data_IF_150418538280
#
_entry.id   IF_150418538280
#
_cell.length_a   1.000
_cell.length_b   1.000
_cell.length_c   1.000
_cell.angle_alpha   90.00
_cell.angle_beta   90.00
_cell.angle_gamma   90.00
#
_symmetry.space_group_name_H-M   'P 1'
#
loop_
_entity.id
_entity.type
_entity.pdbx_description
1 polymer ?
#
# COMPACT_ATOMS: atom_id res chain seq x y z
N UNK A 1 46.64 7.15 -15.83
CA UNK A 1 45.85 6.11 -16.42
C UNK A 1 45.88 4.91 -15.93
N UNK A 2 45.14 4.58 -14.52
CA UNK A 2 45.52 3.14 -13.59
C UNK A 2 44.21 3.13 -12.59
N UNK A 3 43.01 3.26 -12.96
CA UNK A 3 41.83 2.98 -11.66
C UNK A 3 41.21 1.82 -12.35
N UNK A 4 41.57 0.49 -13.59
CA UNK A 4 40.86 -0.05 -14.09
C UNK A 4 41.57 -1.32 -14.09
N UNK A 5 42.29 -2.02 -13.35
CA UNK A 5 42.85 -2.82 -13.10
C UNK A 5 41.99 -3.66 -11.70
N UNK A 6 41.99 -2.79 -10.56
CA UNK A 6 41.67 -3.48 -9.41
C UNK A 6 40.26 -3.83 -9.24
N UNK A 7 39.10 -3.58 -10.07
CA UNK A 7 37.99 -4.47 -10.45
C UNK A 7 37.65 -5.34 -10.74
N UNK A 8 38.92 -6.23 -12.28
CA UNK A 8 38.77 -7.02 -12.45
C UNK A 8 39.72 -8.12 -11.80
N UNK A 9 40.80 -7.48 -11.33
CA UNK A 9 41.32 -8.09 -10.25
C UNK A 9 40.84 -9.23 -9.48
N UNK A 10 39.72 -8.41 -8.72
CA UNK A 10 38.88 -8.49 -7.92
C UNK A 10 37.70 -9.32 -8.02
N UNK A 11 37.46 -9.43 -9.17
CA UNK A 11 36.06 -10.34 -9.88
C UNK A 11 36.71 -11.40 -10.47
N UNK A 12 38.05 -10.98 -11.29
CA UNK A 12 39.08 -12.13 -11.49
C UNK A 12 39.61 -13.26 -10.79
N UNK A 13 39.55 -13.00 -9.43
CA UNK A 13 39.53 -14.29 -8.82
C UNK A 13 41.83 -14.01 -8.31
N UNK A 14 42.02 -12.97 -8.79
CA UNK A 14 43.44 -13.10 -8.71
C UNK A 14 44.14 -12.92 -7.55
N UNK A 15 43.01 -11.50 -6.93
CA UNK A 15 43.01 -11.30 -5.04
C UNK A 15 43.24 -12.23 -4.28
N UNK A 16 42.71 -13.67 -4.19
CA UNK A 16 42.48 -14.88 -4.01
C UNK A 16 43.76 -15.67 -3.77
N UNK A 17 44.82 -15.51 -5.35
CA UNK A 17 45.90 -16.01 -5.92
C UNK A 17 47.01 -15.64 -5.09
N UNK A 18 47.10 -14.62 -4.63
CA UNK A 18 48.09 -13.62 -4.26
C UNK A 18 48.59 -13.18 -3.07
N UNK A 19 47.47 -13.33 -2.22
CA UNK A 19 47.81 -13.84 -0.57
C UNK A 19 47.27 -14.73 0.15
N UNK A 20 47.80 -14.67 1.69
CA UNK A 20 47.52 -16.39 2.16
C UNK A 20 46.01 -16.42 2.69
N UNK A 21 45.20 -15.74 1.68
CA UNK A 21 43.83 -16.34 1.44
C UNK A 21 43.67 -17.64 1.29
N UNK A 22 44.34 -18.58 0.58
CA UNK A 22 44.16 -19.59 0.48
C UNK A 22 44.26 -20.81 1.57
N UNK A 23 45.27 -20.22 2.60
CA UNK A 23 45.48 -20.69 3.68
C UNK A 23 44.10 -20.78 4.71
N UNK A 24 43.41 -19.43 4.49
CA UNK A 24 42.15 -19.33 5.21
C UNK A 24 40.71 -19.72 4.35
N UNK A 25 41.34 -20.65 3.48
CA UNK A 25 40.03 -20.59 2.33
C UNK A 25 38.88 -20.96 2.99
N UNK A 26 38.61 -22.16 4.08
CA UNK A 26 37.52 -22.35 4.85
C UNK A 26 37.00 -21.14 5.41
N UNK A 27 37.72 -20.37 5.93
CA UNK A 27 36.50 -18.81 5.97
C UNK A 27 36.19 -17.87 5.15
N UNK A 28 37.12 -17.41 4.04
CA UNK A 28 36.67 -17.35 2.75
C UNK A 28 35.31 -17.73 2.47
N UNK A 29 35.33 -19.24 2.34
CA UNK A 29 34.30 -19.63 1.81
C UNK A 29 32.52 -19.34 2.48
N UNK A 30 33.17 -19.05 4.10
CA UNK A 30 32.27 -19.22 5.12
C UNK A 30 31.93 -17.59 4.55
N UNK A 31 32.42 -16.37 4.51
CA UNK A 31 31.99 -15.14 4.41
C UNK A 31 31.29 -15.09 2.68
N UNK A 32 32.03 -15.76 1.56
CA UNK A 32 31.31 -15.63 0.69
C UNK A 32 30.08 -16.43 0.83
N UNK A 33 29.40 -17.07 1.26
CA UNK A 33 27.84 -17.90 1.67
C UNK A 33 26.73 -16.72 2.26
N UNK A 34 27.94 -16.31 3.68
CA UNK A 34 27.55 -15.21 3.97
C UNK A 34 26.59 -13.93 2.80
N UNK A 35 27.62 -13.43 2.33
CA UNK A 35 27.27 -12.77 1.29
C UNK A 35 26.20 -12.91 0.23
N UNK A 36 26.32 -14.32 -0.02
CA UNK A 36 25.46 -14.85 -0.97
C UNK A 36 23.35 -14.83 -0.34
N UNK A 37 23.73 -15.71 1.30
CA UNK A 37 22.56 -15.32 1.52
C UNK A 37 22.07 -13.77 2.14
N UNK A 38 22.69 -12.64 2.25
CA UNK A 38 22.61 -11.34 2.05
C UNK A 38 21.77 -10.59 1.12
N UNK A 39 22.78 -10.97 -0.38
CA UNK A 39 22.03 -10.80 -1.09
C UNK A 39 20.35 -10.80 -1.41
N UNK A 40 20.40 -12.65 -1.09
CA UNK A 40 19.03 -13.17 -1.27
C UNK A 40 18.43 -12.71 -0.54
N UNK A 41 18.61 -12.08 0.88
CA UNK A 41 17.45 -11.97 1.68
C UNK A 41 17.08 -10.21 0.78
N UNK A 42 18.35 -9.34 0.80
CA UNK A 42 17.84 -8.48 0.30
C UNK A 42 16.89 -8.21 -0.80
N UNK A 43 17.33 -8.84 -1.80
CA UNK A 43 16.34 -9.09 -2.89
C UNK A 43 15.00 -9.48 -2.57
N UNK A 44 14.63 -10.30 -1.79
CA UNK A 44 13.55 -10.58 -1.06
C UNK A 44 12.75 -9.34 -0.49
N UNK A 45 13.46 -8.64 0.30
CA UNK A 45 12.98 -7.59 0.99
C UNK A 45 12.21 -6.57 -0.09
N UNK A 46 13.01 -6.05 -1.08
CA UNK A 46 12.72 -5.12 -1.68
C UNK A 46 11.44 -5.34 -2.57
N UNK A 47 11.38 -6.92 -3.45
CA UNK A 47 10.02 -7.37 -3.37
C UNK A 47 9.14 -7.13 -2.76
N UNK A 48 8.99 -7.56 -1.51
CA UNK A 48 7.86 -6.93 -0.87
C UNK A 48 7.96 -5.97 -0.03
N UNK A 49 8.65 -5.03 -0.21
CA UNK A 49 8.72 -3.00 0.15
C UNK A 49 7.95 -2.57 -1.23
N UNK A 50 7.79 -3.24 -2.56
CA UNK A 50 7.18 -2.84 -3.99
C UNK A 50 5.92 -2.68 -3.77
N UNK A 51 5.65 -4.29 -3.42
CA UNK A 51 4.14 -4.83 -3.29
C UNK A 51 3.42 -3.88 -2.05
N UNK A 52 3.96 -3.73 -0.74
CA UNK A 52 3.54 -3.13 -0.06
C UNK A 52 3.23 -1.65 -0.42
N UNK A 53 4.19 -1.14 -0.84
CA UNK A 53 4.06 0.52 -1.68
C UNK A 53 2.86 0.09 -2.47
N UNK A 54 2.58 -0.77 -3.28
CA UNK A 54 1.18 -0.58 -4.38
C UNK A 54 -0.24 -1.08 -3.46
N UNK A 55 0.16 -1.66 -2.48
CA UNK A 55 -1.14 -2.12 -1.59
C UNK A 55 -1.33 -0.93 -1.23
N UNK A 56 -0.73 -0.10 -0.03
CA UNK A 56 -1.06 1.04 0.19
C UNK A 56 -1.77 1.83 -0.74
N UNK A 57 -1.06 2.50 -1.76
CA UNK A 57 -1.48 3.22 -3.09
C UNK A 57 -3.01 2.77 -3.25
N UNK A 58 -3.15 1.44 -3.47
CA UNK A 58 -4.72 1.13 -3.84
C UNK A 58 -5.40 0.74 -2.82
N UNK A 59 -5.63 1.09 -1.13
CA UNK A 59 -6.08 0.93 0.11
C UNK A 59 -6.25 2.96 -0.04
N UNK A 60 -5.11 3.69 -0.30
CA UNK A 60 -5.76 4.62 -0.23
C UNK A 60 -6.90 5.71 -1.24
N UNK A 61 -6.62 4.67 -2.34
CA UNK A 61 -7.60 5.33 -3.42
C UNK A 61 -9.11 4.36 -3.55
N UNK A 62 -9.06 3.72 -2.51
CA UNK A 62 -9.81 2.84 -1.92
C UNK A 62 -11.00 3.33 -0.69
N UNK A 63 -10.51 4.37 -0.20
CA UNK A 63 -10.82 4.56 0.90
C UNK A 63 -11.41 6.11 0.17
N UNK A 64 -10.37 6.39 -0.36
CA UNK A 64 -11.09 8.18 -1.11
C UNK A 64 -12.36 7.67 -2.03
N UNK A 65 -12.06 6.68 -2.40
CA UNK A 65 -13.58 6.59 -4.01
C UNK A 65 -14.86 6.00 -2.61
N UNK A 66 -14.66 5.26 -1.69
CA UNK A 66 -15.78 5.04 -0.40
C UNK A 66 -16.18 5.98 0.07
N UNK A 67 -15.00 7.32 0.47
CA UNK A 67 -15.61 8.20 1.50
C UNK A 67 -16.33 9.20 0.28
N UNK A 68 -16.14 9.58 -0.79
CA UNK A 68 -16.72 10.44 -1.93
C UNK A 68 -18.31 9.58 -2.22
N UNK A 69 -18.53 8.32 -2.25
CA UNK A 69 -19.19 7.66 -2.78
C UNK A 69 -20.51 7.79 -1.96
N UNK A 70 -20.18 7.37 -0.46
CA UNK A 70 -20.56 7.87 0.97
C UNK A 70 -21.06 8.91 1.26
N UNK A 71 -20.46 10.09 0.85
CA UNK A 71 -20.89 11.68 1.03
C UNK A 71 -22.04 12.28 -0.01
N UNK A 72 -22.02 11.41 -1.52
CA UNK A 72 -22.65 11.21 -2.09
C UNK A 72 -23.99 11.07 -1.54
N UNK A 73 -24.13 9.61 -1.37
CA UNK A 73 -25.27 8.97 -0.83
C UNK A 73 -25.45 9.47 0.24
N UNK A 74 -24.95 9.92 1.15
CA UNK A 74 -25.18 10.67 2.68
C UNK A 74 -26.36 12.80 2.03
N UNK A 75 -25.62 12.94 0.95
CA UNK A 75 -26.37 14.13 0.17
C UNK A 75 -27.96 13.73 -0.06
N UNK A 76 -27.82 12.85 -0.83
CA UNK A 76 -28.84 12.77 -1.43
C UNK A 76 -29.88 11.92 -0.58
N UNK A 77 -29.65 11.48 0.72
CA UNK A 77 -30.24 11.08 1.94
C UNK A 77 -30.96 12.41 2.97
N UNK A 78 -30.48 13.47 2.37
CA UNK A 78 -30.98 14.67 2.74
C UNK A 78 -32.37 14.82 2.97
N UNK A 79 -33.36 15.21 3.86
CA UNK A 79 -34.92 15.49 3.56
C UNK A 79 -34.56 16.47 2.91
N UNK A 80 -34.17 17.60 2.80
CA UNK A 80 -33.76 18.79 1.56
C UNK A 80 -33.83 18.22 0.01
N UNK A 81 -32.94 17.43 0.15
CA UNK A 81 -32.62 17.21 -1.67
C UNK A 81 -33.40 16.11 -1.96
N UNK A 82 -34.25 14.98 -1.03
CA UNK A 82 -35.28 14.12 -1.12
C UNK A 82 -36.54 14.91 -1.53
N UNK A 83 -37.00 15.78 -0.83
CA UNK A 83 -38.00 16.64 -1.05
C UNK A 83 -37.85 17.39 -2.90
N UNK A 84 -36.90 18.14 -2.95
CA UNK A 84 -36.35 18.65 -4.11
C UNK A 84 -36.97 17.51 -5.26
N UNK A 85 -35.95 16.32 -4.90
CA UNK A 85 -36.07 15.66 -5.82
C UNK A 85 -37.47 15.17 -6.26
N UNK A 86 -38.12 15.07 -5.34
CA UNK A 86 -39.69 14.67 -5.37
C UNK A 86 -40.71 16.00 -5.87
N UNK A 87 -40.34 16.80 -5.76
CA UNK A 87 -41.18 17.82 -6.41
C UNK A 87 -40.95 18.26 -7.82
N UNK A 88 -39.33 17.72 -8.27
CA UNK A 88 -39.14 17.70 -9.41
C UNK A 88 -39.39 16.85 -10.58
N UNK A 89 -39.27 15.70 -9.71
CA UNK A 89 -40.51 14.41 -10.28
C UNK A 89 -42.00 14.74 -10.29
N UNK A 90 -42.70 15.93 -9.74
CA UNK A 90 -44.16 16.49 -10.26
C UNK A 90 -44.98 15.65 -8.52
N UNK A 91 -44.07 15.23 -7.42
CA UNK A 91 -44.97 14.72 -6.41
C UNK A 91 -45.67 15.77 -5.80
N UNK A 92 -46.62 15.44 -5.44
CA UNK A 92 -47.63 16.26 -4.46
C UNK A 92 -47.07 16.11 -2.46
N UNK A 93 -45.99 15.34 -2.51
CA UNK A 93 -45.86 14.83 -0.87
C UNK A 93 -45.12 16.00 -0.70
N UNK A 94 -45.63 16.51 0.49
CA UNK A 94 -44.55 17.45 1.87
C UNK A 94 -44.23 16.69 2.45
N UNK A 95 -43.37 16.83 3.58
CA UNK A 95 -42.62 16.94 5.02
C UNK A 95 -43.69 17.10 6.15
N UNK A 96 -43.64 15.95 7.02
CA UNK A 96 -44.69 16.35 7.86
C UNK A 96 -43.69 17.48 8.85
N UNK A 97 -44.17 18.46 8.97
CA UNK A 97 -44.00 19.44 10.16
C UNK A 97 -44.02 19.53 11.32
N UNK A 98 -45.06 18.16 11.67
CA UNK A 98 -44.50 18.28 13.38
C UNK A 98 -44.05 16.67 13.63
N UNK A 99 -43.17 16.45 14.71
CA UNK A 99 -42.80 15.32 15.22
C UNK A 99 -43.69 14.34 15.28
N UNK A 100 -43.28 13.20 15.32
CA UNK A 100 -44.71 11.86 15.68
C UNK A 100 -45.18 12.57 17.24
N UNK A 101 -46.23 12.04 17.44
CA UNK A 101 -46.73 11.98 18.74
C UNK A 101 -47.15 10.30 19.24
N UNK A 102 -46.76 9.94 20.71
CA UNK A 102 -46.76 8.84 20.79
C UNK A 102 -48.42 8.87 20.71
N UNK A 103 -48.54 7.57 19.99
CA UNK A 103 -50.50 7.42 20.17
C UNK A 103 -50.79 6.22 21.55
N UNK A 104 -51.04 7.29 22.79
CA UNK A 104 -51.45 6.19 23.51
C UNK A 104 -53.05 5.97 23.22
N UNK A 105 -52.87 4.46 23.20
CA UNK A 105 -54.56 3.90 23.10
C UNK A 105 -54.87 3.47 24.44
N UNK A 106 -56.03 4.55 25.03
CA UNK A 106 -56.82 4.08 25.74
C UNK A 106 -58.21 3.27 25.53
N UNK A 107 -58.68 2.56 26.82
CA UNK A 107 -59.85 1.57 26.60
C UNK A 107 -60.62 2.50 26.34
#
# INVERSE_FOLDING_TARGET
MAKKNWMNEILGGQILLHSGILQQARYVLFIFVLVIIYISINFGMERSLLIERKNQRELRHLKSDYTSKASRLQYQSKRAEVEKRLLDLGSTIKAPVNPPKRVIIGE
#
